data_IF_783021695251
#
_entry.id   IF_783021695251
#
_cell.length_a   1.000
_cell.length_b   1.000
_cell.length_c   1.000
_cell.angle_alpha   90.00
_cell.angle_beta   90.00
_cell.angle_gamma   90.00
#
_symmetry.space_group_name_H-M   'P 1'
#
loop_
_entity.id
_entity.type
_entity.pdbx_description
1 polymer ?
#
# COMPACT_ATOMS: atom_id res chain seq x y z
N UNK A 1 -20.79 1.95 -26.03
CA UNK A 1 -21.78 2.98 -25.21
C UNK A 1 -20.98 3.59 -24.03
N UNK A 2 -20.76 4.86 -23.88
CA UNK A 2 -19.92 5.56 -22.91
C UNK A 2 -21.26 6.34 -22.22
N UNK A 3 -21.31 6.25 -21.73
CA UNK A 3 -22.32 7.12 -20.41
C UNK A 3 -21.77 6.97 -18.98
N UNK A 4 -20.81 7.73 -18.55
CA UNK A 4 -20.83 8.37 -17.38
C UNK A 4 -19.42 9.00 -17.32
N UNK A 5 -19.41 10.25 -16.92
CA UNK A 5 -17.99 10.81 -16.05
C UNK A 5 -17.71 9.89 -14.64
N UNK A 6 -17.48 8.99 -15.19
CA UNK A 6 -16.89 7.63 -13.65
C UNK A 6 -15.36 7.94 -13.52
N UNK A 7 -15.01 8.69 -13.12
CA UNK A 7 -13.45 9.08 -12.38
C UNK A 7 -12.87 8.08 -12.30
N UNK A 8 -12.02 7.68 -13.66
CA UNK A 8 -11.03 6.61 -13.64
C UNK A 8 -10.33 6.65 -11.92
N UNK A 9 -9.98 5.62 -11.54
CA UNK A 9 -9.33 5.88 -10.14
C UNK A 9 -8.11 4.51 -10.64
N UNK A 10 -6.88 5.00 -10.42
CA UNK A 10 -6.31 4.35 -10.37
C UNK A 10 -5.61 3.26 -9.43
N UNK A 11 -6.09 2.50 -9.31
CA UNK A 11 -5.61 0.97 -8.25
C UNK A 11 -4.24 0.89 -7.63
N UNK A 12 -3.08 0.57 -8.93
CA UNK A 12 -2.03 -0.13 -8.78
C UNK A 12 -1.18 0.45 -10.11
N UNK A 13 -0.06 0.99 -10.44
CA UNK A 13 1.28 1.11 -11.00
C UNK A 13 1.53 -0.52 -11.09
N UNK A 14 1.66 -1.49 -12.17
CA UNK A 14 2.74 -2.55 -12.62
C UNK A 14 4.28 -2.64 -13.40
N UNK A 15 5.46 -2.80 -12.47
CA UNK A 15 6.33 -2.79 -12.94
C UNK A 15 7.48 -4.34 -13.52
N UNK A 16 8.25 -4.18 -14.11
CA UNK A 16 8.94 -5.55 -14.32
C UNK A 16 8.77 -6.60 -13.52
N UNK A 17 8.86 -7.88 -13.27
CA UNK A 17 8.13 -8.91 -12.76
C UNK A 17 7.14 -8.63 -11.63
N UNK A 18 6.24 -8.07 -12.28
CA UNK A 18 4.46 -7.41 -11.44
C UNK A 18 3.90 -8.85 -12.49
N UNK A 19 2.66 -9.56 -11.84
CA UNK A 19 1.61 -9.82 -12.65
C UNK A 19 0.28 -9.21 -11.72
N UNK A 20 -0.28 -9.61 -13.02
CA UNK A 20 -2.32 -9.14 -12.91
C UNK A 20 -3.09 -10.54 -13.68
N UNK A 21 -4.39 -10.28 -12.86
CA UNK A 21 -5.25 -10.72 -13.37
C UNK A 21 -5.74 -12.43 -12.89
N UNK A 22 -4.45 -12.32 -11.89
CA UNK A 22 -5.24 -13.92 -11.45
C UNK A 22 -6.38 -13.66 -10.57
N UNK A 23 -7.01 -12.54 -10.08
CA UNK A 23 -8.22 -12.98 -9.51
C UNK A 23 -9.38 -13.76 -9.95
N UNK A 24 -9.41 -13.81 -11.66
CA UNK A 24 -10.20 -14.17 -12.14
C UNK A 24 -9.70 -15.48 -12.68
N UNK A 25 -8.40 -15.46 -12.34
CA UNK A 25 -7.76 -17.27 -12.63
C UNK A 25 -8.33 -18.09 -11.11
N UNK A 26 -8.64 -17.44 -10.30
CA UNK A 26 -8.60 -18.19 -9.09
C UNK A 26 -10.52 -18.49 -8.72
N UNK A 27 -10.74 -17.32 -8.65
CA UNK A 27 -12.39 -16.89 -8.69
C UNK A 27 -13.35 -17.39 -9.89
N UNK A 28 -12.75 -16.86 -10.83
CA UNK A 28 -13.57 -17.43 -12.11
C UNK A 28 -14.47 -16.56 -12.11
N UNK A 29 -14.30 -15.21 -11.63
CA UNK A 29 -15.23 -14.02 -11.21
C UNK A 29 -15.04 -13.14 -12.57
N UNK A 30 -15.50 -12.43 -13.17
CA UNK A 30 -15.04 -11.36 -14.24
C UNK A 30 -14.10 -10.28 -13.71
N UNK A 31 -13.29 -9.90 -14.70
CA UNK A 31 -12.03 -8.83 -14.65
C UNK A 31 -12.50 -8.05 -13.01
N UNK A 32 -11.55 -7.80 -12.22
CA UNK A 32 -12.12 -6.56 -11.12
C UNK A 32 -11.30 -5.45 -11.48
N UNK A 33 -10.65 -4.70 -12.82
CA UNK A 33 -10.32 -3.87 -13.25
C UNK A 33 -9.67 -4.03 -15.00
N UNK A 34 -9.59 -2.74 -15.90
CA UNK A 34 -9.10 -2.34 -16.70
C UNK A 34 -7.24 -2.44 -16.61
N UNK A 35 -7.02 -2.94 -17.74
CA UNK A 35 -5.08 -2.77 -17.53
C UNK A 35 -4.61 -2.25 -18.82
N UNK A 36 -4.00 -1.07 -18.54
CA UNK A 36 -3.38 -0.54 -20.22
C UNK A 36 -2.15 -0.18 -20.21
N UNK A 37 -1.30 -0.42 -20.87
CA UNK A 37 -0.26 -0.09 -21.02
C UNK A 37 0.27 1.16 -21.09
N UNK A 38 1.33 1.83 -20.36
CA UNK A 38 1.84 3.14 -20.25
C UNK A 38 2.95 3.56 -21.23
N UNK A 39 3.74 2.19 -21.27
CA UNK A 39 4.51 2.26 -22.73
C UNK A 39 4.83 0.57 -23.22
N UNK A 40 6.17 0.81 -23.98
CA UNK A 40 5.63 -0.69 -24.97
C UNK A 40 6.46 -1.64 -24.08
N UNK A 41 5.89 -2.89 -24.06
CA UNK A 41 5.45 -3.93 -22.46
C UNK A 41 5.60 -5.50 -23.60
N UNK A 42 6.09 -6.02 -22.79
CA UNK A 42 6.06 -7.42 -23.41
C UNK A 42 5.21 -8.21 -21.86
N UNK A 43 4.52 -8.81 -22.23
CA UNK A 43 3.65 -10.18 -21.20
C UNK A 43 3.93 -11.34 -21.49
N UNK A 44 4.25 -11.88 -20.48
CA UNK A 44 3.96 -13.54 -20.42
C UNK A 44 2.48 -13.68 -20.07
N UNK A 45 2.18 -14.58 -20.73
CA UNK A 45 0.15 -15.25 -20.42
C UNK A 45 0.55 -16.26 -19.89
N UNK A 46 -0.53 -16.98 -18.73
CA UNK A 46 -0.57 -18.21 -18.27
C UNK A 46 -1.96 -18.10 -18.77
N UNK A 47 -2.65 -19.68 -19.50
CA UNK A 47 -4.22 -19.58 -19.26
C UNK A 47 -4.41 -20.58 -17.79
N UNK A 48 -5.98 -20.56 -17.81
CA UNK A 48 -6.35 -20.92 -16.57
C UNK A 48 -5.78 -22.12 -15.90
N UNK A 49 -6.42 -23.27 -17.02
CA UNK A 49 -5.58 -24.43 -16.32
C UNK A 49 -4.57 -24.67 -15.96
N UNK A 50 -3.35 -24.14 -16.78
CA UNK A 50 -1.96 -24.71 -16.33
C UNK A 50 -1.70 -23.61 -15.34
N UNK A 51 -2.13 -22.29 -15.05
CA UNK A 51 -2.02 -21.37 -13.99
C UNK A 51 -2.50 -22.49 -12.56
N UNK A 52 -3.53 -23.43 -12.84
CA UNK A 52 -4.07 -23.99 -11.65
C UNK A 52 -2.95 -25.25 -11.45
N UNK A 53 -2.82 -25.69 -12.04
CA UNK A 53 -2.15 -26.66 -12.52
C UNK A 53 -0.69 -26.18 -11.61
N UNK A 54 0.23 -25.27 -12.31
CA UNK A 54 0.97 -24.61 -11.55
C UNK A 54 0.82 -24.30 -9.84
N UNK A 55 -0.24 -24.11 -9.57
CA UNK A 55 -0.30 -24.07 -7.89
C UNK A 55 -0.04 -25.17 -7.58
N UNK A 56 -0.84 -25.91 -8.24
CA UNK A 56 -0.96 -27.73 -7.32
C UNK A 56 0.15 -28.38 -7.56
N UNK A 57 1.27 -27.95 -8.60
CA UNK A 57 2.49 -28.80 -8.76
C UNK A 57 3.55 -28.24 -7.68
N UNK A 58 3.39 -26.62 -7.64
CA UNK A 58 4.68 -26.09 -7.25
C UNK A 58 4.13 -25.24 -5.98
N UNK A 59 4.25 -25.54 -4.57
CA UNK A 59 3.39 -24.80 -3.54
C UNK A 59 4.20 -23.89 -3.24
N UNK A 60 5.58 -23.57 -3.71
CA UNK A 60 6.43 -22.15 -2.97
C UNK A 60 5.35 -21.55 -4.36
N UNK A 61 5.02 -21.82 -5.65
CA UNK A 61 4.20 -20.64 -5.97
C UNK A 61 2.82 -19.88 -5.52
N UNK A 62 2.45 -20.86 -5.16
CA UNK A 62 1.27 -20.28 -4.48
C UNK A 62 1.72 -19.80 -3.11
N UNK A 63 2.50 -20.33 -2.39
CA UNK A 63 3.26 -19.19 -1.07
C UNK A 63 3.72 -17.78 -1.98
N UNK A 64 4.20 -17.86 -2.64
CA UNK A 64 4.64 -16.58 -3.43
C UNK A 64 3.11 -15.99 -3.91
N UNK A 65 2.11 -16.49 -4.25
CA UNK A 65 0.96 -15.87 -4.96
C UNK A 65 -0.16 -15.25 -3.59
N UNK A 66 0.47 -15.83 -2.86
CA UNK A 66 -0.73 -15.75 -1.39
C UNK A 66 0.07 -14.76 -0.44
N UNK A 67 1.13 -14.88 -0.57
CA UNK A 67 2.00 -13.56 -0.09
C UNK A 67 1.66 -11.91 -1.22
N UNK A 68 1.86 -11.76 -2.57
CA UNK A 68 1.57 -10.60 -2.52
C UNK A 68 0.07 -10.39 -2.75
N UNK A 69 -1.07 -11.10 -2.97
CA UNK A 69 -2.22 -10.92 -2.26
C UNK A 69 -2.90 -10.45 -1.18
N UNK A 70 -2.06 -10.98 -0.20
CA UNK A 70 -1.57 -10.33 1.37
C UNK A 70 -0.96 -8.92 0.97
N UNK A 71 -0.51 -8.53 0.50
CA UNK A 71 0.22 -7.09 0.23
C UNK A 71 -0.86 -5.86 -0.63
N UNK A 72 -1.47 -6.61 -1.21
CA UNK A 72 -2.16 -6.31 -2.43
C UNK A 72 -3.87 -5.61 -1.24
N UNK A 73 -3.78 -6.51 -0.46
CA UNK A 73 -5.28 -6.34 0.27
C UNK A 73 -4.74 -5.52 1.51
N UNK A 74 -3.35 -5.40 2.05
CA UNK A 74 -3.45 -4.40 2.98
C UNK A 74 -3.27 -2.96 2.37
N UNK A 75 -2.76 -2.82 1.42
CA UNK A 75 -2.41 -1.66 0.24
C UNK A 75 -4.29 -1.31 -0.12
N UNK A 76 -4.81 -2.12 -0.55
CA UNK A 76 -6.56 -1.31 -0.72
C UNK A 76 -7.30 -1.34 0.52
N UNK A 77 -7.05 -2.06 1.91
CA UNK A 77 -7.58 -1.80 3.24
C UNK A 77 -6.93 -0.07 3.24
N UNK A 78 -5.62 0.02 3.52
CA UNK A 78 -5.16 1.59 3.48
C UNK A 78 -5.29 2.29 3.04
N UNK A 79 -5.82 2.44 1.49
CA UNK A 79 -6.40 3.26 0.57
C UNK A 79 -8.19 3.35 1.39
N UNK A 80 -9.08 2.61 1.60
CA UNK A 80 -10.08 2.37 1.85
C UNK A 80 -10.05 3.48 3.35
N UNK A 81 -9.37 3.31 4.28
CA UNK A 81 -8.87 4.15 5.41
C UNK A 81 -8.68 5.41 4.70
N UNK A 82 -7.66 5.83 4.49
CA UNK A 82 -7.29 7.03 3.80
C UNK A 82 -8.49 7.64 3.62
N UNK A 83 -9.28 7.43 2.56
CA UNK A 83 -11.16 7.83 2.00
C UNK A 83 -11.99 7.93 3.32
N UNK A 84 -11.48 7.24 3.84
CA UNK A 84 -12.49 7.58 5.44
C UNK A 84 -12.00 8.81 6.12
N UNK A 85 -11.24 8.77 6.24
CA UNK A 85 -10.11 10.08 6.69
C UNK A 85 -10.66 11.26 6.44
N UNK A 86 -11.53 12.38 7.24
CA UNK A 86 -11.55 13.56 6.99
C UNK A 86 -10.32 14.43 6.63
N UNK A 87 -9.46 14.27 7.73
CA UNK A 87 -8.03 15.23 8.08
C UNK A 87 -6.88 14.82 7.49
N UNK A 88 -6.12 15.64 7.14
CA UNK A 88 -4.88 15.12 6.64
C UNK A 88 -3.76 14.97 7.48
N UNK A 89 -3.92 14.89 8.91
CA UNK A 89 -3.37 14.56 10.00
C UNK A 89 -3.80 12.83 10.05
N UNK A 90 -4.85 12.52 9.75
CA UNK A 90 -5.54 10.96 10.21
C UNK A 90 -4.84 10.32 8.87
N UNK A 91 -4.57 11.15 7.43
CA UNK A 91 -4.37 10.19 6.39
C UNK A 91 -2.60 9.89 6.46
N UNK A 92 -1.72 10.74 6.93
CA UNK A 92 -0.58 10.76 6.69
C UNK A 92 -0.27 9.40 8.25
N UNK A 93 -0.55 9.54 9.02
CA UNK A 93 -1.13 8.92 10.62
C UNK A 93 -1.02 7.51 10.00
N UNK A 94 -2.14 6.96 9.14
CA UNK A 94 -2.36 5.82 8.51
C UNK A 94 -1.44 5.05 7.59
N UNK A 95 -0.38 6.41 7.30
CA UNK A 95 0.71 5.74 6.21
C UNK A 95 1.72 5.13 7.30
N UNK A 96 2.11 5.83 8.31
CA UNK A 96 3.16 6.29 9.35
C UNK A 96 2.74 4.48 10.36
N UNK A 97 1.38 4.23 10.05
CA UNK A 97 1.18 3.39 11.15
C UNK A 97 1.48 2.22 10.61
N UNK A 98 1.02 2.10 8.83
CA UNK A 98 1.20 1.33 7.74
C UNK A 98 2.78 0.66 8.08
N UNK A 99 3.84 1.71 7.50
CA UNK A 99 4.97 1.56 7.48
C UNK A 99 5.82 1.02 8.83
N UNK A 100 5.22 1.18 9.83
CA UNK A 100 5.00 0.09 11.52
C UNK A 100 5.42 -1.05 11.52
N UNK A 101 3.53 -1.28 10.95
CA UNK A 101 3.04 -2.38 10.71
C UNK A 101 4.35 -3.52 9.58
N UNK A 102 4.56 -2.98 8.80
CA UNK A 102 5.22 -3.67 7.40
C UNK A 102 6.73 -3.83 7.44
N UNK A 103 7.60 -3.15 8.07
CA UNK A 103 8.94 -2.80 8.49
C UNK A 103 9.45 -2.29 9.46
N UNK A 104 8.45 -1.11 10.49
CA UNK A 104 8.53 -1.61 11.44
C UNK A 104 9.55 -2.48 12.66
N UNK A 105 10.83 -2.32 13.64
CA UNK A 105 10.82 -2.81 14.75
C UNK A 105 10.44 -2.20 16.39
N UNK A 106 9.46 -2.93 16.46
CA UNK A 106 8.76 -2.69 17.41
C UNK A 106 10.53 -3.13 19.38
N UNK A 107 10.18 -2.17 19.49
CA UNK A 107 10.96 -2.09 20.91
C UNK A 107 10.56 -1.48 22.04
N UNK A 108 10.06 -2.06 23.08
CA UNK A 108 9.30 -1.01 24.10
C UNK A 108 8.51 0.13 23.88
N UNK A 109 7.71 -0.42 23.15
CA UNK A 109 6.43 0.72 23.05
C UNK A 109 6.63 1.58 21.70
N UNK A 110 7.96 1.73 21.57
CA UNK A 110 8.96 2.89 20.16
C UNK A 110 8.82 1.43 19.31
N UNK A 111 8.21 2.46 18.08
CA UNK A 111 8.59 2.17 16.51
C UNK A 111 9.35 2.39 16.25
N UNK A 112 10.73 2.01 15.15
CA UNK A 112 11.53 2.47 14.85
C UNK A 112 11.43 1.88 13.38
N UNK A 113 11.33 2.99 12.20
CA UNK A 113 11.24 2.73 10.97
C UNK A 113 12.86 3.45 10.29
N UNK A 114 13.62 2.07 10.14
CA UNK A 114 15.05 2.51 9.55
C UNK A 114 15.03 3.49 8.41
N UNK A 115 14.39 3.37 7.20
CA UNK A 115 14.60 3.86 5.68
C UNK A 115 13.13 4.16 5.67
N UNK A 116 12.73 4.87 6.14
CA UNK A 116 11.10 6.40 5.66
C UNK A 116 11.04 6.16 3.96
N UNK A 117 10.32 6.18 3.79
CA UNK A 117 9.93 6.29 2.44
C UNK A 117 10.20 8.01 1.84
N UNK A 118 10.74 8.34 0.42
CA UNK A 118 10.73 9.85 0.24
C UNK A 118 9.19 10.48 0.76
N UNK A 119 9.63 11.94 1.33
CA UNK A 119 8.16 12.68 1.19
C UNK A 119 7.09 12.21 -0.02
N UNK A 120 7.35 12.37 -0.98
CA UNK A 120 6.44 12.46 -2.57
C UNK A 120 5.95 11.02 -2.29
N UNK A 121 6.30 10.02 -2.30
CA UNK A 121 6.43 8.65 -2.03
C UNK A 121 4.67 8.51 -0.73
N UNK A 122 5.13 8.96 0.14
CA UNK A 122 4.38 9.19 1.41
C UNK A 122 3.05 10.19 1.04
N UNK A 123 3.27 10.79 0.12
CA UNK A 123 1.99 11.59 -0.20
C UNK A 123 1.09 11.02 -0.87
N UNK A 124 2.12 9.82 -1.97
CA UNK A 124 1.19 9.26 -2.88
C UNK A 124 0.34 7.94 -2.37
N UNK A 125 0.63 7.58 -1.33
CA UNK A 125 0.11 6.83 -0.48
C UNK A 125 -0.89 7.41 0.66
N UNK A 126 -0.48 8.58 0.89
CA UNK A 126 -1.74 9.21 1.72
C UNK A 126 -2.90 9.97 1.02
N UNK A 127 -2.75 9.71 -0.49
CA UNK A 127 -3.35 10.72 -1.15
C UNK A 127 -3.35 11.89 -0.57
N UNK A 128 -2.07 12.38 -0.61
CA UNK A 128 -2.08 14.40 -0.09
C UNK A 128 -0.95 15.04 -1.08
N UNK A 129 -0.57 16.29 -0.31
CA UNK A 129 0.71 16.65 -1.53
C UNK A 129 1.85 16.42 -0.06
N UNK A 130 2.61 16.29 -1.25
CA UNK A 130 4.34 16.68 -0.42
C UNK A 130 4.36 17.79 0.69
N UNK A 131 3.91 18.60 0.49
CA UNK A 131 3.44 19.81 1.54
C UNK A 131 2.88 19.57 2.69
N UNK A 132 1.97 19.10 2.33
CA UNK A 132 1.26 18.19 3.57
C UNK A 132 1.83 16.89 4.18
N UNK A 133 2.78 16.07 3.61
CA UNK A 133 3.32 15.31 4.27
C UNK A 133 4.22 16.17 5.60
N UNK A 134 5.34 17.20 4.75
CA UNK A 134 5.87 17.59 5.82
C UNK A 134 5.66 18.66 6.67
N UNK A 135 4.31 18.82 6.26
CA UNK A 135 3.89 19.96 7.29
C UNK A 135 3.42 18.76 8.68
N UNK A 136 2.67 17.97 8.48
CA UNK A 136 2.05 16.88 9.32
C UNK A 136 3.35 16.16 9.67
N UNK A 137 4.42 15.66 9.37
CA UNK A 137 5.56 15.16 9.79
C UNK A 137 6.12 16.25 11.23
N UNK A 138 6.34 17.40 10.78
CA UNK A 138 6.45 18.48 11.86
C UNK A 138 6.00 18.89 12.99
N UNK A 139 4.10 18.62 12.74
CA UNK A 139 3.66 18.99 13.77
C UNK A 139 3.48 18.08 14.19
N UNK A 140 3.47 16.29 13.88
CA UNK A 140 3.64 14.89 14.90
C UNK A 140 4.84 15.27 15.63
N UNK A 141 6.47 15.84 15.20
CA UNK A 141 7.27 16.02 15.82
C UNK A 141 7.08 16.94 16.97
N UNK A 142 6.27 18.12 16.57
CA UNK A 142 6.55 19.16 18.13
C UNK A 142 5.39 18.53 18.94
N UNK A 143 4.34 18.15 18.35
CA UNK A 143 3.56 17.12 19.46
C UNK A 143 4.26 15.98 20.06
N UNK A 144 5.60 15.55 19.79
CA UNK A 144 6.28 14.64 20.52
C UNK A 144 5.83 13.21 20.03
N UNK A 145 4.96 13.24 19.26
CA UNK A 145 4.11 11.97 18.87
C UNK A 145 5.24 10.95 18.10
N UNK A 146 5.92 11.31 17.51
CA UNK A 146 7.28 10.89 16.53
C UNK A 146 8.53 11.85 16.29
N UNK A 147 9.48 11.23 16.31
CA UNK A 147 11.00 11.74 15.93
C UNK A 147 11.71 11.82 14.43
N UNK A 148 12.30 12.26 13.63
CA UNK A 148 13.08 12.22 13.09
C UNK A 148 14.59 12.13 13.07
N UNK A 149 14.92 11.36 12.59
CA UNK A 149 16.59 11.46 12.36
C UNK A 149 16.82 11.03 10.82
N UNK A 150 17.19 11.59 10.06
CA UNK A 150 17.25 11.68 8.77
C UNK A 150 16.26 10.92 8.02
N UNK A 151 16.83 9.61 7.87
CA UNK A 151 15.65 8.63 7.03
C UNK A 151 14.89 7.56 7.85
N UNK A 152 15.65 7.78 9.38
CA UNK A 152 14.98 7.46 10.44
C UNK A 152 13.41 7.85 10.88
N UNK A 153 12.33 7.29 11.54
CA UNK A 153 11.34 7.73 12.22
C UNK A 153 11.22 6.98 13.14
N UNK A 154 11.02 7.26 14.47
CA UNK A 154 10.29 6.94 15.59
C UNK A 154 8.96 7.36 15.69
N UNK A 155 7.72 6.01 16.18
CA UNK A 155 6.85 6.35 16.89
C UNK A 155 7.12 6.22 18.48
N UNK A 156 6.89 7.34 19.00
CA UNK A 156 7.29 7.45 20.68
C UNK A 156 6.75 6.40 21.19
N UNK A 157 5.40 6.33 21.25
CA UNK A 157 4.17 5.60 21.65
C UNK A 157 3.52 5.06 21.15
N UNK A 158 3.85 3.71 20.50
CA UNK A 158 2.59 3.09 19.09
C UNK A 158 1.31 2.89 19.70
N UNK A 159 1.08 2.30 20.73
CA UNK A 159 -0.60 1.92 20.80
C UNK A 159 -1.04 3.60 20.78
N UNK A 160 -0.56 4.50 21.88
CA UNK A 160 -1.18 5.82 22.02
C UNK A 160 -1.47 6.27 20.39
N UNK A 161 -0.53 6.31 19.41
CA UNK A 161 -0.42 7.06 18.59
C UNK A 161 -1.92 5.94 17.27
N UNK A 162 -1.33 4.85 17.37
CA UNK A 162 -2.57 4.03 16.96
C UNK A 162 -3.89 4.54 17.24
N UNK A 163 -4.09 4.88 19.02
CA UNK A 163 -5.53 4.82 19.13
C UNK A 163 -6.13 6.62 18.61
N UNK A 164 -5.08 7.23 18.87
CA UNK A 164 -5.33 8.83 18.27
C UNK A 164 -6.11 9.04 16.90
N UNK A 165 -5.22 8.23 16.26
CA UNK A 165 -5.76 7.72 14.54
C UNK A 165 -6.17 6.67 13.88
N UNK A 166 -7.09 5.96 15.05
CA UNK A 166 -7.53 4.77 14.79
C UNK A 166 -9.18 5.04 14.47
#
# INVERSE_FOLDING_TARGET
RSSNDEKEVILAILNESDFFGEMSLLDGMARSATVTAVEDSKLFIIQRAEFLDLLTKFPDVSVALLTELTKRLRSATMKIKALSLKDAEGKVATVLLQLADDVGKIRQGVVEIDHLPFQQELANMAGTSRETISRTLHSFAKKGLVELDGSKLRIIDYEKFKEMFN
#
